data_IF_242543525104
#
_entry.id   IF_242543525104
#
_cell.length_a   1.000
_cell.length_b   1.000
_cell.length_c   1.000
_cell.angle_alpha   90.00
_cell.angle_beta   90.00
_cell.angle_gamma   90.00
#
_symmetry.space_group_name_H-M   'P 1'
#
loop_
_entity.id
_entity.type
_entity.pdbx_description
1 polymer ?
#
# COMPACT_ATOMS: atom_id res chain seq x y z
N UNK A 1 3.05 -0.13 -7.98
CA UNK A 1 2.55 0.79 -7.30
C UNK A 1 2.32 1.82 -7.55
N UNK A 2 3.46 2.06 -6.34
CA UNK A 2 4.01 3.73 -6.47
C UNK A 2 5.02 4.39 -7.19
N UNK A 3 4.55 4.67 -8.52
CA UNK A 3 4.97 5.32 -9.21
C UNK A 3 6.00 6.70 -9.48
N UNK A 4 5.19 7.78 -8.28
CA UNK A 4 5.47 9.04 -8.11
C UNK A 4 6.50 8.48 -6.70
N UNK A 5 6.47 7.81 -5.68
CA UNK A 5 6.92 7.44 -4.85
C UNK A 5 8.40 6.87 -5.64
N UNK A 6 8.56 6.16 -6.14
CA UNK A 6 9.60 6.10 -6.53
C UNK A 6 10.69 6.96 -7.54
N UNK A 7 10.08 7.71 -8.32
CA UNK A 7 10.44 9.25 -9.23
C UNK A 7 11.33 10.07 -7.87
N UNK A 8 10.61 9.44 -7.22
CA UNK A 8 11.13 11.07 -5.45
C UNK A 8 12.21 9.93 -5.09
N UNK A 9 12.27 8.64 -5.10
CA UNK A 9 13.17 8.32 -4.27
C UNK A 9 14.45 8.34 -4.54
N UNK A 10 15.46 8.08 -3.72
CA UNK A 10 17.24 8.29 -4.12
C UNK A 10 17.30 6.62 -3.64
N UNK A 11 18.66 6.37 -3.85
CA UNK A 11 19.54 5.29 -3.68
C UNK A 11 20.08 4.67 -2.46
N UNK A 12 19.41 5.69 -1.67
CA UNK A 12 19.67 5.16 -0.05
C UNK A 12 19.21 3.60 0.59
N UNK A 13 20.14 3.11 1.12
CA UNK A 13 19.39 1.83 1.79
C UNK A 13 18.11 2.12 2.74
N UNK A 14 18.25 3.04 3.72
CA UNK A 14 18.07 3.21 5.27
C UNK A 14 17.08 4.21 5.04
N UNK A 15 17.29 5.58 4.17
CA UNK A 15 16.07 6.28 4.10
C UNK A 15 14.71 6.07 3.68
N UNK A 16 13.89 6.87 3.88
CA UNK A 16 12.33 6.58 3.60
C UNK A 16 11.74 7.66 2.47
N UNK A 17 13.02 8.29 1.83
CA UNK A 17 12.55 9.20 0.65
C UNK A 17 11.73 8.16 -0.68
N UNK A 18 10.84 8.67 -1.32
CA UNK A 18 9.80 7.91 -1.49
C UNK A 18 8.64 6.70 -1.59
N UNK A 19 9.07 6.56 -0.10
CA UNK A 19 8.21 5.90 0.40
C UNK A 19 6.77 5.82 0.52
N UNK A 20 6.41 7.03 0.66
CA UNK A 20 5.08 7.33 0.68
C UNK A 20 4.27 7.46 -0.93
N UNK A 21 2.97 8.34 -0.99
CA UNK A 21 2.64 8.44 -2.53
C UNK A 21 2.86 9.89 -2.30
N UNK A 22 2.77 10.68 -3.09
CA UNK A 22 2.60 12.11 -3.21
C UNK A 22 1.71 12.81 -2.48
N UNK A 23 0.82 12.62 -1.96
CA UNK A 23 0.12 12.76 -1.08
C UNK A 23 0.41 12.95 0.69
N UNK A 24 2.04 11.70 0.66
CA UNK A 24 2.46 11.39 1.87
C UNK A 24 1.91 10.49 2.73
N UNK A 25 1.16 9.59 1.94
CA UNK A 25 0.54 8.44 2.25
C UNK A 25 1.20 6.81 2.25
N UNK A 26 1.44 6.11 3.48
CA UNK A 26 1.59 4.90 3.23
C UNK A 26 0.60 4.01 2.69
N UNK A 27 0.75 4.00 1.53
CA UNK A 27 0.31 2.85 1.12
C UNK A 27 -0.25 1.28 1.29
N UNK A 28 0.75 0.98 2.26
CA UNK A 28 0.77 -0.23 2.78
C UNK A 28 0.27 -0.12 3.95
N UNK A 29 -0.68 0.87 4.63
CA UNK A 29 -1.19 1.51 5.53
C UNK A 29 -2.55 1.83 5.21
N UNK A 30 -2.91 2.41 3.96
CA UNK A 30 -4.07 2.54 3.17
C UNK A 30 -5.13 1.81 2.50
N UNK A 31 -5.33 0.59 3.15
CA UNK A 31 -6.06 -0.60 2.39
C UNK A 31 -7.49 -0.50 3.88
N UNK A 32 -8.52 -1.06 3.72
CA UNK A 32 -8.92 -0.77 4.76
C UNK A 32 -8.97 -2.62 5.39
N UNK A 33 -8.70 -2.00 6.67
CA UNK A 33 -8.55 -2.90 7.81
C UNK A 33 -9.39 -4.21 8.18
N UNK A 34 -9.48 -5.21 8.18
CA UNK A 34 -10.38 -6.09 8.90
C UNK A 34 -10.87 -5.99 10.58
N UNK A 35 -9.29 -5.16 11.12
CA UNK A 35 -10.10 -4.97 12.45
C UNK A 35 -9.69 -3.63 12.39
N UNK A 36 -10.34 -2.81 12.12
CA UNK A 36 -10.56 -1.34 12.07
C UNK A 36 -11.88 -0.85 12.90
N UNK A 37 -12.90 -1.83 12.90
CA UNK A 37 -13.88 -1.83 13.67
C UNK A 37 -13.67 -1.98 15.52
N UNK A 38 -12.67 -2.47 14.93
CA UNK A 38 -12.11 -2.89 16.96
C UNK A 38 -11.47 -1.52 17.61
N UNK A 39 -10.75 -0.91 16.41
CA UNK A 39 -10.16 0.06 17.30
C UNK A 39 -10.88 1.73 16.39
N UNK A 40 -12.05 0.92 16.52
CA UNK A 40 -13.16 2.45 15.98
C UNK A 40 -12.97 3.85 14.58
N UNK A 41 -12.12 3.19 14.05
CA UNK A 41 -11.52 3.84 12.89
C UNK A 41 -12.86 3.36 11.21
N UNK A 42 -13.37 4.32 11.46
CA UNK A 42 -14.02 4.76 9.78
C UNK A 42 -13.35 4.37 8.61
N UNK A 43 -13.52 3.62 8.39
CA UNK A 43 -12.82 3.05 6.67
C UNK A 43 -13.95 4.65 5.99
N UNK A 44 -13.09 5.47 4.99
CA UNK A 44 -13.56 6.50 4.27
C UNK A 44 -13.07 6.22 2.74
N UNK A 45 -14.05 5.41 2.39
CA UNK A 45 -13.68 5.07 1.05
C UNK A 45 -13.36 6.40 -0.37
N UNK A 46 -14.07 7.76 0.04
CA UNK A 46 -13.80 8.52 -0.83
C UNK A 46 -12.46 9.13 -0.18
N UNK A 47 -12.36 9.22 0.93
CA UNK A 47 -10.29 9.79 1.47
C UNK A 47 -9.49 8.45 1.04
N UNK A 48 -9.89 7.11 -0.03
CA UNK A 48 -8.70 6.40 -0.60
C UNK A 48 -8.31 7.02 -1.43
N UNK A 49 -6.51 6.36 -1.40
CA UNK A 49 -5.72 7.35 -2.44
C UNK A 49 -5.93 6.65 -3.60
N UNK A 50 -5.67 7.33 -4.76
CA UNK A 50 -5.74 6.50 -5.96
C UNK A 50 -5.18 5.29 -6.35
N UNK A 51 -4.00 5.16 -5.68
CA UNK A 51 -3.24 4.30 -6.30
C UNK A 51 -3.82 2.85 -5.30
N UNK A 52 -4.58 2.79 -4.34
CA UNK A 52 -5.28 2.08 -3.28
C UNK A 52 -6.69 1.96 -4.03
N UNK A 53 -7.27 2.71 -4.26
CA UNK A 53 -8.45 2.29 -4.98
C UNK A 53 -8.14 1.62 -6.07
N UNK A 54 -7.74 1.94 -7.26
CA UNK A 54 -7.65 1.23 -8.50
C UNK A 54 -6.45 -0.68 -8.01
N UNK A 55 -5.99 -0.63 -6.70
CA UNK A 55 -5.94 -2.12 -6.47
C UNK A 55 -6.92 -2.53 -5.94
N UNK A 56 -7.55 -2.06 -5.40
CA UNK A 56 -8.87 -2.69 -4.93
C UNK A 56 -9.73 -2.82 -6.20
N UNK A 57 -10.07 -1.88 -7.07
CA UNK A 57 -10.90 -1.96 -7.92
C UNK A 57 -10.58 -3.30 -9.34
N UNK A 58 -9.24 -3.55 -9.18
CA UNK A 58 -8.24 -4.17 -10.04
C UNK A 58 -8.52 -5.60 -9.12
N UNK A 59 -8.20 -6.15 -8.09
CA UNK A 59 -8.63 -7.27 -6.99
C UNK A 59 -10.16 -7.63 -7.70
N UNK A 60 -11.35 -6.88 -7.70
CA UNK A 60 -12.33 -7.35 -8.15
C UNK A 60 -12.79 -8.23 -9.42
N UNK A 61 -12.02 -7.46 -10.32
CA UNK A 61 -11.96 -8.00 -12.01
C UNK A 61 -11.82 -9.56 -12.21
N UNK A 62 -10.67 -9.96 -11.37
CA UNK A 62 -10.51 -11.42 -11.68
C UNK A 62 -10.18 -12.10 -10.62
N UNK A 63 -10.67 -13.37 -10.39
CA UNK A 63 -10.35 -14.67 -9.50
C UNK A 63 -8.98 -14.62 -9.42
N UNK A 64 -8.45 -13.62 -8.94
CA UNK A 64 -6.66 -13.83 -8.36
C UNK A 64 -6.47 -15.09 -7.38
N UNK A 65 -6.01 -16.08 -7.42
CA UNK A 65 -5.85 -17.25 -6.62
C UNK A 65 -4.88 -17.28 -6.17
N UNK A 66 -3.35 -16.69 -5.77
CA UNK A 66 -2.52 -16.50 -5.70
C UNK A 66 -1.84 -14.90 -5.36
N UNK A 67 -1.57 -14.36 -4.72
CA UNK A 67 -0.80 -12.91 -4.91
C UNK A 67 0.74 -12.96 -4.14
N UNK A 68 1.55 -11.87 -4.64
CA UNK A 68 2.64 -11.49 -3.75
C UNK A 68 2.63 -10.25 -4.07
N UNK A 69 3.34 -8.90 -2.84
CA UNK A 69 3.84 -8.18 -3.17
C UNK A 69 5.29 -7.92 -2.55
N UNK A 70 5.55 -6.87 -3.29
CA UNK A 70 7.35 -7.15 -3.27
C UNK A 70 8.21 -5.64 -2.44
N UNK A 71 8.77 -5.60 -1.21
CA UNK A 71 9.16 -4.76 -0.58
C UNK A 71 10.84 -5.16 -0.24
N UNK A 72 11.58 -4.27 -0.13
CA UNK A 72 12.95 -3.81 0.56
C UNK A 72 12.76 -3.70 1.86
N UNK A 73 14.16 -3.85 2.42
CA UNK A 73 14.22 -3.51 4.12
C UNK A 73 14.66 -4.44 4.82
N UNK A 74 14.52 -5.76 4.59
CA UNK A 74 14.81 -7.22 5.24
C UNK A 74 14.92 -8.59 4.20
N UNK A 75 15.26 -9.65 4.68
CA UNK A 75 15.44 -10.81 3.97
C UNK A 75 14.35 -11.64 4.67
N UNK A 76 13.31 -11.76 4.38
CA UNK A 76 12.30 -12.73 5.01
C UNK A 76 10.87 -12.86 4.27
N UNK A 77 10.03 -13.91 4.17
CA UNK A 77 8.87 -13.90 3.72
C UNK A 77 7.83 -13.62 4.79
N UNK A 78 7.32 -12.55 4.53
CA UNK A 78 5.84 -12.51 5.73
C UNK A 78 4.71 -13.15 5.05
N UNK A 79 3.83 -13.67 5.83
CA UNK A 79 2.67 -14.21 5.95
C UNK A 79 1.47 -13.51 6.68
N UNK A 80 0.04 -13.77 6.43
CA UNK A 80 -1.08 -13.08 7.49
C UNK A 80 -0.62 -13.79 8.75
#
# INVERSE_FOLDING_TARGET
MNPDGFDAADTNCIYSQGRFNYHGVDLNRAFPDAFASLQNQQVNEEKMEPEVRAVVDWLQTETFVLSANIHGGALVASYP
#
